data_IF_598881813249
#
_entry.id   IF_598881813249
#
_cell.length_a   1.000
_cell.length_b   1.000
_cell.length_c   1.000
_cell.angle_alpha   90.00
_cell.angle_beta   90.00
_cell.angle_gamma   90.00
#
_symmetry.space_group_name_H-M   'P 1'
#
loop_
_entity.id
_entity.type
_entity.pdbx_description
1 polymer ?
#
# COMPACT_ATOMS: atom_id res chain seq x y z
N UNK A 1 -11.88 9.15 18.52
CA UNK A 1 -10.48 9.65 17.73
C UNK A 1 -9.77 8.49 16.92
N UNK A 2 -9.34 7.14 18.04
CA UNK A 2 -8.47 6.65 17.63
C UNK A 2 -8.64 5.45 16.17
N UNK A 3 -10.36 5.24 16.49
CA UNK A 3 -11.16 4.53 15.25
C UNK A 3 -10.92 5.03 13.92
N UNK A 4 -11.40 6.89 13.86
CA UNK A 4 -11.69 7.52 12.76
C UNK A 4 -10.22 7.66 12.51
N UNK A 5 -9.22 7.90 13.27
CA UNK A 5 -8.13 7.62 12.75
C UNK A 5 -7.41 6.41 11.79
N UNK A 6 -7.72 5.26 12.69
CA UNK A 6 -7.23 4.11 11.97
C UNK A 6 -8.41 4.05 10.31
N UNK A 7 -9.14 4.22 10.21
CA UNK A 7 -10.34 4.49 8.88
C UNK A 7 -9.32 5.26 8.26
N UNK A 8 -8.68 6.61 8.48
CA UNK A 8 -8.16 7.16 7.63
C UNK A 8 -6.82 7.16 6.91
N UNK A 9 -5.96 6.24 7.73
CA UNK A 9 -4.83 5.36 7.89
C UNK A 9 -4.56 4.61 6.48
N UNK A 10 -6.11 3.31 6.96
CA UNK A 10 -6.81 2.41 5.84
C UNK A 10 -6.43 2.90 4.57
N UNK A 11 -7.51 4.01 4.48
CA UNK A 11 -7.71 5.25 3.21
C UNK A 11 -6.38 5.27 2.15
N UNK A 12 -5.74 6.04 3.31
CA UNK A 12 -4.31 6.39 3.00
C UNK A 12 -3.49 5.61 2.02
N UNK A 13 -3.30 4.38 2.96
CA UNK A 13 -2.34 3.26 2.41
C UNK A 13 -3.05 3.18 1.03
N UNK A 14 -4.73 2.50 0.81
CA UNK A 14 -5.08 2.13 -0.70
C UNK A 14 -4.97 3.09 -1.23
N UNK A 15 -5.09 4.11 -1.60
CA UNK A 15 -4.59 5.38 -2.22
C UNK A 15 -3.39 5.65 -2.70
N UNK A 16 -2.47 5.12 -2.11
CA UNK A 16 -1.11 4.91 -1.96
C UNK A 16 -0.65 4.19 -3.05
N UNK A 17 -1.28 2.87 -2.79
CA UNK A 17 -1.10 1.78 -4.21
C UNK A 17 -1.94 1.89 -4.97
N UNK A 18 -2.90 2.42 -5.27
CA UNK A 18 -3.62 2.90 -6.32
C UNK A 18 -2.98 3.92 -7.24
N UNK A 19 -2.41 4.95 -6.06
CA UNK A 19 -0.89 6.04 -7.40
C UNK A 19 -0.01 5.28 -7.48
N UNK A 20 0.76 3.99 -7.04
CA UNK A 20 2.09 3.39 -7.29
C UNK A 20 1.32 2.85 -8.65
N UNK A 21 0.12 2.08 -8.47
CA UNK A 21 -0.45 1.37 -9.98
C UNK A 21 -0.34 2.54 -11.38
N UNK A 22 -0.60 3.22 -11.20
CA UNK A 22 -0.58 4.27 -11.68
C UNK A 22 0.15 4.61 -12.40
N UNK A 23 1.13 5.19 -11.97
CA UNK A 23 2.43 5.19 -11.81
C UNK A 23 3.48 3.79 -12.68
N UNK A 24 3.17 2.85 -12.74
CA UNK A 24 3.08 1.46 -13.36
C UNK A 24 2.16 1.65 -14.48
N UNK A 25 2.15 2.90 -15.54
CA UNK A 25 1.22 2.71 -16.68
C UNK A 25 0.86 1.33 -17.66
N UNK A 26 2.15 1.26 -18.09
CA UNK A 26 2.75 -0.13 -18.85
C UNK A 26 2.52 -1.54 -18.33
N UNK A 27 1.93 -2.39 -18.74
CA UNK A 27 2.25 -4.25 -18.19
C UNK A 27 3.50 -4.33 -18.26
N UNK A 28 4.69 -4.09 -18.63
CA UNK A 28 6.07 -4.38 -18.71
C UNK A 28 6.29 -3.95 -17.41
N UNK A 29 5.62 -2.49 -17.08
CA UNK A 29 6.19 -1.80 -15.83
C UNK A 29 5.62 -2.27 -14.72
N UNK A 30 4.27 -2.57 -14.98
CA UNK A 30 3.74 -3.36 -13.26
C UNK A 30 4.46 -4.45 -13.44
N UNK A 31 5.09 -5.62 -14.25
CA UNK A 31 5.40 -6.67 -14.18
C UNK A 31 6.76 -6.80 -13.47
N UNK A 32 7.92 -5.48 -13.53
CA UNK A 32 8.94 -5.16 -13.14
C UNK A 32 8.90 -4.67 -12.08
N UNK A 33 8.15 -4.01 -11.43
CA UNK A 33 8.05 -3.32 -10.22
C UNK A 33 7.35 -4.56 -9.38
N UNK A 34 6.37 -5.07 -9.39
CA UNK A 34 5.92 -6.36 -8.57
C UNK A 34 7.03 -7.79 -8.47
N UNK A 35 8.00 -8.07 -9.86
CA UNK A 35 8.94 -8.38 -9.61
C UNK A 35 9.99 -8.03 -8.04
N UNK A 36 10.21 -6.39 -8.36
CA UNK A 36 11.16 -6.04 -7.47
C UNK A 36 10.40 -5.60 -6.04
N UNK A 37 9.37 -5.95 -5.79
CA UNK A 37 8.59 -6.12 -4.79
C UNK A 37 8.67 -7.42 -4.63
N UNK A 38 9.84 -8.46 -4.72
CA UNK A 38 9.49 -9.84 -4.54
C UNK A 38 8.49 -10.77 -4.73
N UNK A 39 7.35 -9.78 -5.33
CA UNK A 39 6.21 -11.17 -6.08
C UNK A 39 6.74 -12.07 -7.13
N UNK A 40 6.10 -13.78 -6.29
CA UNK A 40 6.70 -14.70 -7.65
C UNK A 40 6.02 -14.16 -9.22
N UNK A 41 6.93 -14.72 -10.11
CA UNK A 41 6.70 -13.96 -11.18
C UNK A 41 5.35 -14.73 -11.86
N UNK A 42 4.83 -15.52 -11.67
CA UNK A 42 3.79 -16.10 -12.48
C UNK A 42 2.17 -15.33 -11.54
N UNK A 43 2.69 -15.01 -10.16
CA UNK A 43 1.60 -13.77 -9.70
C UNK A 43 1.59 -12.64 -10.40
N UNK A 44 3.27 -12.05 -10.55
CA UNK A 44 3.14 -10.69 -11.14
C UNK A 44 2.34 -10.85 -12.46
N UNK A 45 3.15 -11.76 -13.72
CA UNK A 45 2.31 -11.80 -14.66
C UNK A 45 0.63 -11.60 -14.67
N UNK A 46 0.04 -12.22 -14.33
CA UNK A 46 -1.49 -12.34 -13.88
C UNK A 46 -1.69 -11.35 -13.93
N UNK A 47 -1.39 -10.61 -12.39
CA UNK A 47 -2.05 -9.54 -12.13
C UNK A 47 -1.33 -8.38 -13.02
N UNK A 48 -0.11 -8.14 -13.08
CA UNK A 48 0.35 -7.27 -13.96
C UNK A 48 -0.69 -6.43 -15.42
N UNK A 49 -1.92 -7.65 -15.69
CA UNK A 49 -2.36 -7.34 -16.94
C UNK A 49 -4.13 -6.73 -16.16
N UNK A 50 -3.89 -6.72 -14.82
CA UNK A 50 -5.43 -6.13 -14.20
C UNK A 50 -5.69 -4.43 -15.06
N UNK A 51 -4.87 -3.73 -15.75
CA UNK A 51 -5.76 -2.50 -16.11
C UNK A 51 -5.71 -1.52 -15.34
N UNK A 52 -6.65 -1.23 -15.65
CA UNK A 52 -7.43 -0.23 -14.95
C UNK A 52 -8.36 -0.06 -13.82
N UNK A 53 -8.44 -2.10 -12.97
CA UNK A 53 -8.76 -2.18 -11.75
C UNK A 53 -8.13 -2.02 -10.16
N UNK A 54 -8.32 -0.21 -10.57
CA UNK A 54 -7.46 -0.32 -9.13
C UNK A 54 -7.42 -0.39 -7.92
N UNK A 55 -8.96 -0.28 -7.67
CA UNK A 55 -9.10 -0.72 -6.51
C UNK A 55 -9.39 -1.91 -5.90
N UNK A 56 -9.51 -3.00 -7.09
CA UNK A 56 -9.40 -4.09 -6.86
C UNK A 56 -7.82 -4.41 -6.54
N UNK A 57 -7.09 -3.98 -7.74
CA UNK A 57 -5.87 -4.31 -7.44
C UNK A 57 -4.97 -3.61 -5.81
N UNK A 58 -5.66 -2.64 -5.28
CA UNK A 58 -5.02 -1.78 -4.05
C UNK A 58 -5.46 -2.71 -3.05
N UNK A 59 -6.88 -3.66 -3.52
CA UNK A 59 -7.40 -3.97 -1.41
C UNK A 59 -7.55 -5.44 -1.59
N UNK A 60 -7.38 -5.95 -3.05
CA UNK A 60 -7.28 -7.59 -3.08
C UNK A 60 -6.45 -8.71 -4.15
N UNK A 61 -5.37 -7.91 -4.28
CA UNK A 61 -4.26 -8.27 -5.14
C UNK A 61 -3.39 -8.30 -4.41
N UNK A 62 -1.99 -9.30 -4.69
CA UNK A 62 -0.56 -9.53 -3.83
C UNK A 62 -0.26 -8.01 -3.57
N UNK A 63 -0.40 -6.75 -4.28
CA UNK A 63 -0.33 -5.32 -3.94
C UNK A 63 -0.55 -4.77 -2.86
N UNK A 64 -1.60 -5.06 -1.79
CA UNK A 64 -1.69 -4.88 -0.38
C UNK A 64 -0.87 -5.75 0.34
N UNK A 65 -0.23 -7.44 0.10
CA UNK A 65 1.12 -7.86 0.79
C UNK A 65 2.01 -6.57 0.73
N UNK A 66 2.50 -6.63 -0.78
CA UNK A 66 3.54 -6.15 -1.07
C UNK A 66 4.24 -4.86 -1.00
N UNK A 67 2.94 -4.02 -0.61
CA UNK A 67 2.90 -2.73 -0.67
C UNK A 67 2.33 -2.68 1.04
N UNK A 68 2.90 -3.52 2.12
CA UNK A 68 2.21 -3.44 3.37
C UNK A 68 2.95 -2.22 4.29
N UNK A 69 2.16 -1.42 5.49
CA UNK A 69 2.72 -0.91 5.99
C UNK A 69 4.15 -0.39 6.24
N UNK A 70 4.62 -2.01 6.69
CA UNK A 70 6.35 -2.00 7.37
C UNK A 70 7.40 -1.46 6.61
N UNK A 71 6.70 -1.58 4.76
CA UNK A 71 7.40 -1.31 3.23
C UNK A 71 7.05 -0.16 3.31
N UNK A 72 6.22 0.67 3.33
CA UNK A 72 5.91 2.08 3.26
C UNK A 72 6.75 2.59 4.29
N UNK A 73 6.72 2.36 5.62
CA UNK A 73 7.71 2.84 7.15
C UNK A 73 8.33 3.45 6.51
N UNK A 74 9.36 2.00 6.14
CA UNK A 74 10.97 1.92 5.54
C UNK A 74 11.54 2.51 4.55
N UNK A 75 10.17 3.33 3.70
CA UNK A 75 10.20 4.20 2.93
C UNK A 75 10.23 5.68 3.22
N UNK A 76 9.79 5.80 4.77
CA UNK A 76 9.45 7.18 4.86
C UNK A 76 8.10 7.68 5.64
N UNK A 77 7.07 6.79 4.77
CA UNK A 77 5.90 7.33 5.10
C UNK A 77 5.90 6.80 6.66
N UNK A 78 5.06 7.84 7.50
CA UNK A 78 4.55 7.90 9.11
C UNK A 78 3.03 7.40 8.73
N UNK A 79 3.09 6.79 9.50
CA UNK A 79 2.01 6.00 10.00
C UNK A 79 1.07 7.48 10.66
N UNK A 80 -0.03 7.55 10.20
CA UNK A 80 -1.16 8.58 11.16
C UNK A 80 -1.20 8.54 12.36
N UNK A 81 -1.85 6.77 12.17
CA UNK A 81 -2.16 5.95 13.69
C UNK A 81 -0.99 5.66 14.73
N UNK A 82 -0.04 5.53 14.48
CA UNK A 82 0.78 4.87 15.18
C UNK A 82 1.51 6.60 15.82
N UNK A 83 1.85 7.66 15.14
CA UNK A 83 1.95 8.85 15.43
C UNK A 83 0.95 9.59 16.42
N UNK A 84 -0.15 9.30 16.45
CA UNK A 84 -1.43 9.31 17.14
C UNK A 84 -1.12 8.52 18.60
N UNK A 85 -1.12 7.58 18.67
CA UNK A 85 -0.58 6.40 19.67
C UNK A 85 0.37 6.91 20.86
N UNK A 86 1.31 7.54 19.93
CA UNK A 86 2.76 8.10 20.80
C UNK A 86 2.18 8.89 21.50
N UNK A 87 1.89 9.86 20.83
CA UNK A 87 1.51 11.37 20.93
C UNK A 87 0.32 11.38 22.02
N UNK A 88 -0.31 10.54 22.43
CA UNK A 88 -1.59 10.01 23.04
C UNK A 88 -1.53 9.34 24.51
N UNK A 89 -0.18 8.47 24.36
CA UNK A 89 0.37 8.13 25.43
C UNK A 89 1.08 8.82 26.36
N UNK A 90 2.18 10.09 25.41
CA UNK A 90 2.28 10.93 26.65
C UNK A 90 2.19 11.69 27.19
N UNK A 91 0.55 12.18 27.08
CA UNK A 91 -0.58 12.98 27.56
C UNK A 91 -0.93 12.26 28.69
N UNK A 92 -0.90 10.60 28.70
CA UNK A 92 -1.32 9.86 29.95
C UNK A 92 -0.64 9.54 31.14
N UNK A 93 0.91 9.69 30.85
CA UNK A 93 1.80 10.00 31.68
C UNK A 93 2.57 11.14 32.34
#
# INVERSE_FOLDING_TARGET
>A
MKSIVTSIDERLHTRLRVIIWKQWKKKSRRLWGLLKLGVPKWIADKVSGWGDHYQLVAQKSVLKRAISKPVLEKRGLVSCLDYYLERHALKVS
#
